data_IF_914851998547
#
_entry.id   IF_914851998547
#
_cell.length_a   1.000
_cell.length_b   1.000
_cell.length_c   1.000
_cell.angle_alpha   90.00
_cell.angle_beta   90.00
_cell.angle_gamma   90.00
#
_symmetry.space_group_name_H-M   'P 1'
#
loop_
_entity.id
_entity.type
_entity.pdbx_description
1 polymer ?
#
# COMPACT_ATOMS: atom_id res chain seq x y z
N UNK A 1 -50.00 5.83 11.86
CA UNK A 1 -48.30 5.56 11.34
C UNK A 1 -48.08 5.94 13.40
N UNK A 2 -47.32 5.30 13.90
CA UNK A 2 -47.23 4.84 15.21
C UNK A 2 -45.98 5.93 15.56
N UNK A 3 -45.84 6.78 16.64
CA UNK A 3 -44.58 6.84 17.65
C UNK A 3 -44.92 7.38 19.02
N UNK A 4 -45.43 6.42 20.06
CA UNK A 4 -45.90 6.68 21.01
C UNK A 4 -44.22 7.48 22.47
N UNK A 5 -44.39 8.77 22.59
CA UNK A 5 -43.67 9.50 23.38
C UNK A 5 -44.28 9.32 25.15
N UNK A 6 -43.18 8.46 25.85
CA UNK A 6 -43.63 8.50 26.93
C UNK A 6 -42.61 8.92 27.88
N UNK A 7 -42.25 9.91 29.06
CA UNK A 7 -41.41 10.38 29.50
C UNK A 7 -40.97 9.56 30.73
N UNK A 8 -39.45 9.21 30.89
CA UNK A 8 -39.28 9.56 32.48
C UNK A 8 -37.83 10.03 32.75
N UNK A 9 -38.08 10.92 33.63
CA UNK A 9 -37.21 11.99 34.26
C UNK A 9 -36.90 11.22 35.48
N UNK A 10 -35.69 10.73 36.07
CA UNK A 10 -34.95 10.26 37.35
C UNK A 10 -33.84 10.43 37.48
N UNK A 11 -33.42 11.25 38.67
CA UNK A 11 -32.21 12.36 39.70
C UNK A 11 -31.65 10.73 39.79
N UNK A 12 -30.21 10.20 40.30
CA UNK A 12 -30.00 9.80 41.35
C UNK A 12 -28.02 9.79 41.50
N UNK A 13 -27.44 10.05 42.45
CA UNK A 13 -26.43 10.24 42.62
C UNK A 13 -25.54 8.62 43.20
N UNK A 14 -23.85 8.83 43.10
CA UNK A 14 -23.28 8.01 44.15
C UNK A 14 -22.82 6.64 43.24
N UNK A 15 -21.90 6.47 43.38
CA UNK A 15 -20.64 6.60 44.07
C UNK A 15 -19.26 6.01 43.35
N UNK A 16 -18.13 6.87 43.92
CA UNK A 16 -16.74 6.47 43.28
C UNK A 16 -16.31 5.33 44.43
N UNK A 17 -15.96 4.09 44.11
CA UNK A 17 -15.34 3.41 44.73
C UNK A 17 -13.77 3.30 43.89
N UNK A 18 -12.77 4.25 44.55
CA UNK A 18 -11.30 3.99 44.21
C UNK A 18 -10.61 2.48 44.85
N UNK A 19 -10.92 1.75 44.30
CA UNK A 19 -9.76 0.43 44.25
C UNK A 19 -8.09 0.39 44.06
N UNK A 20 -7.25 0.56 44.68
CA UNK A 20 -6.30 1.15 44.27
C UNK A 20 -5.58 0.24 43.21
N UNK A 21 -4.31 0.79 42.55
CA UNK A 21 -3.29 0.13 41.86
C UNK A 21 -2.21 0.33 42.14
N UNK A 22 -1.33 -0.53 42.35
CA UNK A 22 -0.13 -0.56 43.12
C UNK A 22 1.16 0.44 42.14
N UNK A 23 1.66 1.30 42.80
CA UNK A 23 2.89 1.68 42.24
C UNK A 23 3.71 1.73 41.71
N UNK A 24 4.16 1.42 40.20
CA UNK A 24 4.85 1.42 39.49
C UNK A 24 5.75 2.85 39.04
N UNK A 25 7.06 2.58 40.24
CA UNK A 25 7.99 3.63 39.96
C UNK A 25 8.27 4.17 38.95
N UNK A 26 7.89 5.85 38.81
CA UNK A 26 8.80 6.43 37.88
C UNK A 26 10.16 6.16 37.66
N UNK A 27 11.09 5.80 36.73
CA UNK A 27 12.19 6.07 35.96
C UNK A 27 12.57 6.29 34.37
N UNK A 28 12.47 7.89 34.28
CA UNK A 28 12.57 7.94 33.05
C UNK A 28 14.29 8.02 33.07
N UNK A 29 15.26 7.39 32.22
CA UNK A 29 16.06 8.33 31.43
C UNK A 29 16.50 8.76 30.11
N UNK A 30 16.68 10.00 29.87
CA UNK A 30 17.46 10.71 29.03
C UNK A 30 17.36 9.53 27.44
N UNK A 31 16.71 10.99 26.56
CA UNK A 31 17.00 11.07 25.18
C UNK A 31 18.06 10.39 24.96
N UNK A 32 17.95 9.76 23.69
CA UNK A 32 19.14 8.67 22.93
C UNK A 32 18.40 8.22 21.67
N UNK A 33 18.86 9.07 20.04
CA UNK A 33 18.99 8.35 19.08
C UNK A 33 17.79 7.84 18.58
N UNK A 34 16.73 8.66 17.67
CA UNK A 34 15.57 7.67 16.80
C UNK A 34 16.77 6.63 16.02
N UNK A 35 16.50 4.99 16.67
CA UNK A 35 17.14 3.98 15.34
C UNK A 35 16.59 4.56 13.94
N UNK A 36 17.77 4.39 13.51
CA UNK A 36 17.39 3.96 11.93
C UNK A 36 16.52 3.42 11.76
N UNK A 37 15.59 2.86 10.49
CA UNK A 37 14.89 2.47 10.60
C UNK A 37 15.49 0.60 10.27
N UNK A 38 15.28 -0.09 11.27
CA UNK A 38 15.74 -1.38 10.81
C UNK A 38 15.03 -2.40 10.30
N UNK A 39 15.25 -2.59 9.09
CA UNK A 39 14.83 -3.65 7.88
C UNK A 39 15.04 -4.44 8.71
N UNK A 40 14.02 -5.61 8.90
CA UNK A 40 13.85 -6.59 9.27
C UNK A 40 14.42 -7.59 8.19
N UNK A 41 15.73 -8.55 9.14
CA UNK A 41 16.51 -9.90 8.39
C UNK A 41 15.54 -10.76 8.30
N UNK A 42 15.73 -11.58 7.24
CA UNK A 42 14.59 -12.67 7.21
C UNK A 42 14.32 -13.79 7.83
N UNK A 43 14.99 -14.17 8.63
CA UNK A 43 15.41 -14.98 10.15
C UNK A 43 13.66 -14.67 11.06
N UNK A 44 13.40 -13.40 11.30
CA UNK A 44 12.12 -13.74 12.43
C UNK A 44 10.85 -13.46 11.24
N UNK A 45 10.22 -14.40 10.57
CA UNK A 45 8.97 -14.47 9.80
C UNK A 45 8.48 -15.97 10.22
N UNK A 46 8.71 -16.75 11.12
CA UNK A 46 8.19 -18.21 11.35
C UNK A 46 6.58 -17.69 12.17
N UNK A 47 5.64 -17.94 11.30
CA UNK A 47 4.72 -18.12 11.85
C UNK A 47 3.74 -16.84 12.64
N UNK A 48 3.47 -15.87 11.53
CA UNK A 48 2.50 -14.86 12.05
C UNK A 48 2.27 -13.95 10.77
N UNK A 49 2.65 -13.95 9.73
CA UNK A 49 3.46 -12.71 9.03
C UNK A 49 2.87 -12.64 8.10
N UNK A 50 2.10 -13.96 7.54
CA UNK A 50 2.06 -13.81 5.75
C UNK A 50 1.17 -12.74 4.86
N UNK A 51 -0.05 -12.53 5.66
CA UNK A 51 -0.91 -11.14 5.31
C UNK A 51 -0.29 -9.75 5.41
N UNK A 52 0.59 -9.69 6.31
CA UNK A 52 0.92 -8.57 6.82
C UNK A 52 2.36 -7.99 5.59
N UNK A 53 3.29 -9.16 5.67
CA UNK A 53 4.47 -8.76 4.61
C UNK A 53 3.57 -8.88 3.34
N UNK A 54 2.51 -9.41 2.63
CA UNK A 54 2.09 -8.76 1.55
C UNK A 54 1.83 -7.87 1.44
N UNK A 55 0.95 -7.06 2.40
CA UNK A 55 0.81 -5.82 2.15
C UNK A 55 2.05 -4.90 2.07
N UNK A 56 2.84 -5.33 2.75
CA UNK A 56 4.72 -4.30 2.27
C UNK A 56 4.93 -4.32 0.99
N UNK A 57 4.70 -5.60 0.47
CA UNK A 57 5.03 -5.50 -0.80
C UNK A 57 4.60 -4.86 -2.19
N UNK A 58 3.91 -4.99 -2.39
CA UNK A 58 2.94 -4.07 -3.06
C UNK A 58 2.92 -2.99 -2.99
N UNK A 59 3.05 -2.16 -1.54
CA UNK A 59 3.03 -0.92 -1.13
C UNK A 59 4.72 -0.55 -1.25
N UNK A 60 5.84 -1.03 -1.07
CA UNK A 60 6.91 -0.86 -1.49
C UNK A 60 7.06 -0.70 -3.16
N UNK A 61 6.88 -1.95 -3.52
CA UNK A 61 6.74 -2.14 -5.15
C UNK A 61 6.51 -0.46 -5.56
N UNK A 62 4.98 -0.46 -5.21
CA UNK A 62 4.23 0.41 -5.93
C UNK A 62 4.93 2.09 -5.70
N UNK A 63 5.38 2.55 -4.43
CA UNK A 63 6.35 3.82 -4.32
C UNK A 63 7.62 3.67 -4.44
N UNK A 64 8.98 2.56 -4.62
CA UNK A 64 9.98 2.63 -5.42
C UNK A 64 9.78 3.03 -6.88
N UNK A 65 8.44 2.56 -7.67
CA UNK A 65 8.05 2.95 -9.34
C UNK A 65 7.86 3.77 -8.93
N UNK A 66 7.02 4.52 -8.46
CA UNK A 66 6.96 6.26 -8.17
C UNK A 66 8.03 6.77 -8.59
N UNK A 67 8.72 6.13 -7.05
CA UNK A 67 10.11 7.31 -7.44
C UNK A 67 11.08 7.34 -8.09
N UNK A 68 11.13 5.54 -9.26
CA UNK A 68 11.76 5.70 -10.13
C UNK A 68 10.88 6.04 -11.35
N UNK A 69 9.96 6.71 -11.91
CA UNK A 69 9.16 7.28 -12.65
C UNK A 69 9.41 8.92 -12.43
N UNK A 70 9.60 9.94 -11.85
CA UNK A 70 9.76 10.71 -10.90
C UNK A 70 11.17 11.00 -11.35
N UNK A 71 12.25 10.07 -11.13
CA UNK A 71 13.85 10.52 -11.47
C UNK A 71 14.03 10.30 -12.88
N UNK A 72 13.33 9.38 -13.59
CA UNK A 72 13.24 9.30 -15.35
C UNK A 72 12.79 10.95 -15.46
N UNK A 73 11.95 11.71 -15.16
CA UNK A 73 10.97 12.56 -15.63
C UNK A 73 9.72 13.05 -15.70
N UNK A 74 9.07 11.64 -15.52
CA UNK A 74 7.34 11.44 -15.57
C UNK A 74 6.89 12.35 -14.51
N UNK A 75 5.82 12.70 -14.32
CA UNK A 75 4.95 13.17 -13.57
C UNK A 75 3.60 12.57 -12.89
N UNK A 76 3.73 12.84 -12.08
CA UNK A 76 2.40 12.22 -11.36
C UNK A 76 0.80 13.02 -11.64
N UNK A 77 -0.08 11.70 -12.47
CA UNK A 77 -1.07 12.35 -12.73
C UNK A 77 -2.55 11.72 -12.07
N UNK A 78 -3.61 12.53 -11.62
CA UNK A 78 -4.13 11.82 -11.02
C UNK A 78 -5.35 10.58 -11.87
N UNK A 79 -5.61 11.14 -12.86
CA UNK A 79 -6.46 10.17 -13.56
C UNK A 79 -5.90 8.68 -14.16
N UNK A 80 -4.33 9.31 -14.49
CA UNK A 80 -3.08 8.18 -14.92
C UNK A 80 -3.49 7.02 -13.59
N UNK A 81 -3.22 7.88 -12.08
CA UNK A 81 -3.64 6.78 -10.92
C UNK A 81 -4.65 6.09 -10.86
N UNK A 82 -5.99 6.49 -10.88
CA UNK A 82 -7.10 6.41 -11.32
C UNK A 82 -7.35 4.84 -11.95
N UNK A 83 -6.84 5.23 -13.24
CA UNK A 83 -7.25 4.12 -13.92
C UNK A 83 -5.82 2.70 -13.49
N UNK A 84 -4.57 3.29 -13.19
CA UNK A 84 -3.54 2.02 -12.59
C UNK A 84 -4.49 1.34 -11.46
N UNK A 85 -5.21 2.10 -10.76
CA UNK A 85 -5.70 1.56 -9.35
C UNK A 85 -6.55 0.36 -10.04
N UNK A 86 -7.92 0.87 -11.14
CA UNK A 86 -8.61 0.01 -11.85
C UNK A 86 -8.21 -0.95 -12.10
N UNK A 87 -7.18 -0.69 -13.00
CA UNK A 87 -6.58 -2.60 -13.22
C UNK A 87 -5.79 -3.01 -12.52
N UNK A 88 -5.04 -2.71 -11.40
CA UNK A 88 -4.45 -3.11 -10.59
C UNK A 88 -5.73 -4.06 -9.41
N UNK A 89 -6.93 -3.51 -9.75
CA UNK A 89 -7.96 -4.52 -9.02
C UNK A 89 -8.79 -5.50 -9.86
N UNK A 90 -8.57 -5.36 -11.29
CA UNK A 90 -9.01 -6.26 -11.97
C UNK A 90 -8.13 -7.44 -12.15
N UNK A 91 -6.71 -7.33 -12.18
CA UNK A 91 -6.02 -8.33 -11.63
C UNK A 91 -5.97 -9.29 -10.69
N UNK A 92 -6.34 -8.47 -9.82
CA UNK A 92 -6.75 -8.92 -8.22
C UNK A 92 -8.14 -9.93 -7.80
N UNK A 93 -8.98 -9.75 -9.18
CA UNK A 93 -10.31 -10.21 -9.29
C UNK A 93 -10.19 -11.13 -10.24
N UNK A 94 -9.08 -11.44 -10.80
CA UNK A 94 -8.76 -12.40 -11.91
C UNK A 94 -8.92 -12.13 -13.16
N UNK A 95 -9.38 -10.72 -13.72
CA UNK A 95 -10.21 -10.48 -14.84
C UNK A 95 -8.86 -9.57 -16.21
N UNK A 96 -7.97 -10.21 -15.47
CA UNK A 96 -6.47 -9.50 -16.64
C UNK A 96 -5.91 -11.15 -17.18
N UNK A 97 -5.66 -10.95 -18.61
CA UNK A 97 -5.01 -12.31 -19.20
C UNK A 97 -3.63 -11.83 -18.67
N UNK A 98 -2.80 -13.14 -18.99
CA UNK A 98 -1.54 -12.70 -18.52
C UNK A 98 -0.18 -13.33 -19.17
N UNK A 99 0.33 -12.42 -19.91
CA UNK A 99 1.51 -13.64 -20.83
C UNK A 99 2.57 -13.20 -20.35
N UNK A 100 3.77 -14.53 -19.90
CA UNK A 100 4.73 -14.38 -19.05
C UNK A 100 4.37 -13.34 -18.21
N UNK A 101 3.83 -13.36 -17.49
CA UNK A 101 3.47 -12.56 -15.93
C UNK A 101 3.32 -10.89 -16.28
N UNK A 102 3.17 -10.34 -17.75
CA UNK A 102 2.73 -9.17 -18.20
C UNK A 102 1.22 -9.75 -18.80
N UNK A 103 0.49 -8.40 -18.12
CA UNK A 103 -0.96 -8.25 -18.82
C UNK A 103 -1.49 -6.71 -18.46
N UNK A 104 -2.68 -6.45 -19.01
CA UNK A 104 -3.42 -5.00 -19.40
C UNK A 104 -4.54 -5.43 -19.14
N UNK A 105 -4.84 -3.61 -18.32
CA UNK A 105 -6.13 -3.82 -17.98
C UNK A 105 -7.09 -3.92 -18.80
N UNK A 106 -8.49 -3.98 -18.95
CA UNK A 106 -9.59 -4.29 -20.12
C UNK A 106 -9.99 -2.82 -20.49
N UNK A 107 -9.75 -2.05 -19.56
CA UNK A 107 -10.32 -0.13 -19.89
C UNK A 107 -9.52 0.75 -20.08
N UNK A 108 -9.39 1.55 -20.24
CA UNK A 108 -8.82 3.01 -20.84
C UNK A 108 -7.90 3.05 -22.06
N UNK A 109 -8.32 1.96 -22.44
CA UNK A 109 -7.39 1.90 -23.66
C UNK A 109 -6.73 3.01 -24.79
N UNK A 110 -8.01 3.81 -24.72
CA UNK A 110 -8.03 5.26 -25.46
C UNK A 110 -7.23 5.89 -24.86
N UNK A 111 -6.77 6.04 -23.87
CA UNK A 111 -6.58 7.15 -23.07
C UNK A 111 -4.97 7.21 -22.66
N UNK A 112 -4.11 6.21 -23.00
CA UNK A 112 -2.93 6.00 -22.72
C UNK A 112 -2.31 4.49 -22.73
N UNK A 113 -1.23 4.29 -22.04
CA UNK A 113 -0.53 2.83 -22.58
C UNK A 113 0.43 2.17 -21.20
N UNK A 114 0.04 1.20 -20.86
CA UNK A 114 0.63 0.54 -19.43
C UNK A 114 0.28 -0.93 -19.64
N UNK A 115 1.31 -1.26 -18.52
CA UNK A 115 1.32 -2.96 -17.84
C UNK A 115 0.82 -3.18 -16.78
N UNK A 116 0.58 -4.42 -16.25
CA UNK A 116 -0.23 -5.07 -15.15
C UNK A 116 1.17 -5.77 -15.38
N UNK A 117 1.97 -6.05 -14.05
CA UNK A 117 2.86 -7.24 -13.90
C UNK A 117 2.33 -8.44 -12.62
N UNK A 118 1.94 -9.45 -12.76
CA UNK A 118 2.33 -10.42 -11.86
C UNK A 118 3.61 -10.84 -11.21
N UNK A 119 3.67 -10.71 -9.98
CA UNK A 119 5.33 -10.97 -9.23
C UNK A 119 4.58 -11.75 -8.21
N UNK A 120 5.56 -12.51 -8.07
CA UNK A 120 5.61 -13.55 -6.98
C UNK A 120 6.68 -12.61 -5.76
N UNK A 121 6.22 -12.90 -4.62
CA UNK A 121 6.95 -11.60 -3.59
C UNK A 121 8.69 -11.88 -3.83
N UNK A 122 9.09 -12.72 -4.11
CA UNK A 122 10.67 -12.85 -4.45
C UNK A 122 11.29 -12.12 -5.52
N UNK A 123 10.23 -11.51 -6.73
CA UNK A 123 9.95 -11.47 -8.19
C UNK A 123 10.29 -9.52 -7.82
N UNK A 124 9.10 -9.40 -6.90
CA UNK A 124 8.67 -7.74 -6.22
C UNK A 124 9.75 -7.05 -6.08
N UNK A 125 10.73 -8.03 -4.95
CA UNK A 125 11.66 -7.64 -4.07
C UNK A 125 12.61 -7.37 -4.90
N UNK A 126 13.52 -8.30 -5.65
CA UNK A 126 14.46 -8.16 -7.35
C UNK A 126 13.95 -6.65 -7.82
N UNK A 127 12.66 -6.66 -8.22
CA UNK A 127 12.18 -5.34 -9.30
C UNK A 127 12.47 -4.16 -8.27
N UNK A 128 12.17 -4.08 -6.96
CA UNK A 128 11.98 -3.07 -5.79
C UNK A 128 13.86 -2.89 -5.94
N UNK A 129 14.31 -3.59 -5.74
CA UNK A 129 16.10 -3.41 -6.13
C UNK A 129 16.85 -2.90 -7.02
N UNK A 130 16.15 -3.49 -8.17
CA UNK A 130 16.38 -2.38 -9.62
C UNK A 130 15.83 -1.90 -10.06
N UNK A 131 14.84 -1.03 -9.53
CA UNK A 131 14.40 0.39 -9.46
C UNK A 131 14.73 1.66 -8.51
N UNK A 132 15.37 0.80 -7.73
CA UNK A 132 16.59 1.84 -6.49
C UNK A 132 17.95 1.92 -7.37
N UNK A 133 18.18 1.70 -8.31
CA UNK A 133 19.48 2.20 -9.34
C UNK A 133 19.63 3.31 -9.90
N UNK A 134 20.72 3.91 -10.39
CA UNK A 134 20.56 5.14 -11.55
C UNK A 134 19.87 5.29 -12.50
N UNK A 135 18.83 5.54 -12.86
CA UNK A 135 17.91 5.66 -14.31
C UNK A 135 18.41 7.12 -14.91
N UNK A 136 17.94 7.19 -16.29
CA UNK A 136 18.43 7.90 -17.70
C UNK A 136 16.99 9.01 -17.23
N UNK A 137 17.13 10.09 -17.21
CA UNK A 137 15.92 11.27 -17.46
C UNK A 137 15.90 10.98 -19.36
N UNK A 138 14.00 10.90 -18.96
CA UNK A 138 13.67 11.29 -20.58
C UNK A 138 13.43 12.42 -20.82
N UNK A 139 13.36 13.16 -21.79
CA UNK A 139 13.11 14.32 -22.57
C UNK A 139 11.38 14.25 -22.32
N UNK A 140 10.83 13.87 -22.57
CA UNK A 140 9.18 13.68 -22.98
C UNK A 140 8.75 12.78 -21.87
N UNK A 141 8.52 13.78 -20.21
CA UNK A 141 7.57 12.62 -19.23
C UNK A 141 6.65 12.78 -19.53
N UNK A 142 6.13 11.61 -19.41
CA UNK A 142 4.69 11.41 -19.54
C UNK A 142 3.68 11.20 -18.38
N UNK A 143 2.63 11.87 -18.02
CA UNK A 143 1.47 11.60 -16.81
C UNK A 143 1.12 10.14 -16.53
N UNK A 144 1.55 9.64 -15.25
CA UNK A 144 2.15 8.35 -15.03
C UNK A 144 1.53 8.36 -13.51
N UNK A 145 0.40 6.82 -13.62
CA UNK A 145 -0.13 6.15 -12.23
C UNK A 145 0.49 4.62 -11.70
N UNK A 146 0.88 4.74 -10.58
CA UNK A 146 1.11 3.34 -10.10
C UNK A 146 0.17 3.10 -8.86
N UNK A 147 0.10 2.15 -9.14
CA UNK A 147 -1.23 0.98 -8.33
C UNK A 147 -0.57 -0.71 -7.90
N UNK A 148 -0.25 -1.17 -6.71
CA UNK A 148 -0.04 -2.04 -6.01
C UNK A 148 -1.45 -2.72 -5.52
N UNK A 149 -1.45 -4.25 -5.66
CA UNK A 149 -2.40 -4.81 -4.97
C UNK A 149 -1.62 -5.92 -4.57
N UNK A 150 -2.08 -7.07 -2.94
CA UNK A 150 -1.71 -8.36 -2.93
C UNK A 150 -3.02 -9.29 -3.12
N UNK A 151 -3.15 -10.47 -4.13
CA UNK A 151 -3.94 -11.30 -4.22
C UNK A 151 -3.64 -12.43 -4.50
N UNK A 152 -4.25 -13.31 -4.33
CA UNK A 152 -3.58 -14.98 -4.72
C UNK A 152 -2.13 -15.02 -4.40
N UNK A 153 -1.47 -15.12 -3.52
CA UNK A 153 -0.65 -15.48 -3.10
C UNK A 153 0.56 -14.53 -4.07
N UNK A 154 0.53 -13.33 -4.81
CA UNK A 154 1.22 -12.39 -5.94
C UNK A 154 0.89 -10.71 -5.54
N UNK A 155 1.71 -10.42 -5.88
CA UNK A 155 2.02 -8.64 -6.03
C UNK A 155 1.46 -8.47 -7.29
N UNK A 156 0.35 -7.64 -8.02
CA UNK A 156 0.06 -7.16 -8.72
C UNK A 156 0.75 -5.92 -8.84
N UNK A 157 0.94 -5.71 -10.17
CA UNK A 157 1.60 -3.44 -9.50
C UNK A 157 0.86 -3.32 -11.69
N UNK A 158 -0.19 -2.63 -11.05
CA UNK A 158 -0.47 -1.58 -12.25
C UNK A 158 0.44 -0.19 -12.87
N UNK A 159 0.71 -0.27 -13.88
CA UNK A 159 1.52 1.25 -14.09
C UNK A 159 0.82 1.56 -15.33
N UNK A 160 0.43 2.99 -15.67
CA UNK A 160 -0.43 3.64 -16.68
C UNK A 160 0.12 5.18 -16.80
N UNK A 161 0.22 5.23 -18.15
CA UNK A 161 1.04 6.42 -18.80
C UNK A 161 -0.30 7.27 -19.95
N UNK A 162 -0.48 8.47 -19.88
CA UNK A 162 -1.55 9.25 -20.69
C UNK A 162 -0.44 9.60 -22.08
N UNK A 163 -1.33 9.54 -22.94
CA UNK A 163 -1.06 9.64 -24.54
C UNK A 163 -0.60 11.25 -24.81
#
# INVERSE_FOLDING_TARGET
MAFSRKFFTALAATTVISAGIPAAASAQPASSAQPNPVWPTPEVLTAGSSAASAGVASWSLEQATKLHLLAMGHHRNEEAQRIAQDWANQAARGEVEFHANVGRGNTAHDRGTGNIYRLAPHEAAQRIAWLLSPTNRTADGKGFGVSGVDAHGNVYLAEFFLH
#
